data_IF_627928569684
#
_entry.id   IF_627928569684
#
_cell.length_a   1.000
_cell.length_b   1.000
_cell.length_c   1.000
_cell.angle_alpha   90.00
_cell.angle_beta   90.00
_cell.angle_gamma   90.00
#
_symmetry.space_group_name_H-M   'P 1'
#
loop_
_entity.id
_entity.type
_entity.pdbx_description
1 polymer ?
#
# COMPACT_ATOMS: atom_id res chain seq x y z
N UNK A 1 53.34 21.24 -24.46
CA UNK A 1 52.70 20.42 -26.10
C UNK A 1 52.28 19.39 -26.01
N UNK A 2 51.34 19.22 -26.83
CA UNK A 2 50.73 17.44 -27.14
C UNK A 2 52.15 16.72 -27.98
N UNK A 3 52.28 15.90 -28.00
CA UNK A 3 53.19 15.11 -28.37
C UNK A 3 52.67 13.55 -28.94
N UNK A 4 53.45 12.11 -28.51
CA UNK A 4 52.86 11.02 -28.93
C UNK A 4 52.43 10.48 -27.84
N UNK A 5 51.12 9.37 -27.84
CA UNK A 5 50.68 8.59 -27.16
C UNK A 5 49.15 8.59 -26.41
N UNK A 6 49.21 7.79 -25.68
CA UNK A 6 47.25 7.97 -25.38
C UNK A 6 47.24 8.35 -23.97
N UNK A 7 46.20 8.61 -23.63
CA UNK A 7 45.23 9.02 -22.50
C UNK A 7 44.33 7.85 -22.40
N UNK A 8 44.14 7.81 -21.52
CA UNK A 8 43.67 6.07 -21.19
C UNK A 8 42.53 6.43 -20.30
N UNK A 9 41.05 6.29 -20.29
CA UNK A 9 40.29 6.05 -19.01
C UNK A 9 39.62 4.75 -18.68
N UNK A 10 39.93 4.67 -17.55
CA UNK A 10 39.62 3.25 -16.71
C UNK A 10 37.95 2.96 -15.78
N UNK A 11 37.52 2.02 -15.94
CA UNK A 11 36.27 1.85 -14.84
C UNK A 11 37.21 0.97 -13.66
N UNK A 12 37.01 1.48 -12.62
CA UNK A 12 38.09 1.38 -11.11
C UNK A 12 37.30 0.00 -10.93
N UNK A 13 35.71 -0.46 -11.19
CA UNK A 13 35.17 -1.49 -10.57
C UNK A 13 35.75 -2.98 -11.20
N UNK A 14 36.30 -3.10 -12.46
CA UNK A 14 36.71 -3.82 -13.00
C UNK A 14 38.04 -4.16 -13.90
N UNK A 15 38.65 -2.48 -13.73
CA UNK A 15 39.55 -2.55 -14.83
C UNK A 15 39.35 -2.24 -16.13
N UNK A 16 37.92 -2.36 -16.82
CA UNK A 16 38.00 -1.88 -18.10
C UNK A 16 38.14 -0.70 -18.80
N UNK A 17 38.56 -0.84 -19.71
CA UNK A 17 39.04 0.80 -20.83
C UNK A 17 37.89 0.87 -21.41
N UNK A 18 37.20 2.27 -20.85
CA UNK A 18 36.21 3.09 -20.73
C UNK A 18 36.79 3.48 -22.61
N UNK A 19 37.79 4.55 -22.38
CA UNK A 19 38.11 4.99 -23.72
C UNK A 19 39.47 5.74 -24.16
N UNK A 20 39.86 5.34 -25.32
CA UNK A 20 42.04 5.46 -25.60
C UNK A 20 41.43 6.69 -26.18
N UNK A 21 42.47 7.67 -25.44
CA UNK A 21 41.79 9.21 -26.54
C UNK A 21 43.92 9.33 -26.92
N UNK A 22 43.99 9.40 -28.16
CA UNK A 22 45.40 9.88 -28.62
C UNK A 22 45.33 11.47 -28.59
N UNK A 23 46.74 12.09 -27.63
CA UNK A 23 46.79 13.17 -27.30
C UNK A 23 46.51 13.85 -28.53
N UNK A 24 47.39 13.33 -29.65
CA UNK A 24 46.69 14.23 -31.24
C UNK A 24 45.99 14.37 -31.73
N UNK A 25 44.85 13.46 -31.21
CA UNK A 25 43.40 13.53 -31.68
C UNK A 25 42.48 14.93 -31.14
N UNK A 26 41.32 15.50 -31.90
CA UNK A 26 40.77 16.45 -31.49
C UNK A 26 40.00 16.70 -30.27
N UNK A 27 40.23 15.68 -29.70
CA UNK A 27 39.49 15.35 -28.16
C UNK A 27 40.41 15.61 -27.08
N UNK A 28 42.06 16.42 -27.22
CA UNK A 28 42.61 17.24 -26.77
C UNK A 28 42.88 18.71 -27.11
N UNK A 29 42.76 19.62 -26.24
CA UNK A 29 43.12 20.82 -26.37
C UNK A 29 43.87 21.63 -25.50
N UNK A 30 44.16 22.82 -25.62
CA UNK A 30 45.30 23.09 -25.01
C UNK A 30 46.56 23.00 -25.07
N UNK A 31 47.12 22.54 -25.60
CA UNK A 31 48.87 22.46 -26.59
C UNK A 31 49.36 23.55 -26.35
N UNK A 32 50.53 23.73 -25.82
CA UNK A 32 51.10 24.94 -26.01
C UNK A 32 50.62 26.15 -24.57
N UNK A 33 49.71 25.66 -23.11
CA UNK A 33 49.15 25.92 -22.42
C UNK A 33 49.84 25.33 -21.55
N UNK A 34 49.11 25.75 -20.20
CA UNK A 34 49.76 25.02 -18.57
C UNK A 34 48.43 24.49 -18.29
N UNK A 35 47.10 24.42 -19.24
CA UNK A 35 45.77 23.33 -19.11
C UNK A 35 45.82 22.53 -20.15
N UNK A 36 45.59 21.25 -20.36
CA UNK A 36 45.11 20.13 -21.71
C UNK A 36 44.10 20.30 -20.92
N UNK A 37 42.91 20.13 -21.82
CA UNK A 37 41.68 19.82 -21.94
C UNK A 37 41.38 18.18 -23.09
N UNK A 38 40.49 17.54 -21.44
CA UNK A 38 40.85 16.07 -22.28
C UNK A 38 38.74 15.86 -22.82
N UNK A 39 38.23 15.85 -23.31
CA UNK A 39 36.53 15.91 -23.93
C UNK A 39 36.84 14.22 -24.17
N UNK A 40 35.87 13.48 -23.80
CA UNK A 40 35.64 11.92 -23.94
C UNK A 40 34.44 11.80 -24.90
N UNK A 41 34.67 11.11 -25.72
CA UNK A 41 33.68 10.79 -26.88
C UNK A 41 32.02 11.08 -26.71
N UNK A 42 32.09 9.89 -25.53
CA UNK A 42 30.59 9.89 -24.67
C UNK A 42 30.86 9.78 -22.89
N UNK A 43 29.52 10.59 -22.56
CA UNK A 43 29.43 11.09 -21.26
C UNK A 43 30.05 9.26 -20.47
N UNK A 44 30.10 9.60 -19.36
CA UNK A 44 30.37 8.92 -18.82
C UNK A 44 29.61 8.34 -17.77
N UNK A 45 29.01 6.84 -17.22
CA UNK A 45 28.14 6.93 -16.14
C UNK A 45 28.16 6.95 -15.12
N UNK A 46 26.78 7.43 -14.86
CA UNK A 46 26.83 8.07 -13.43
C UNK A 46 26.78 6.79 -11.91
N UNK A 47 27.41 7.99 -11.21
CA UNK A 47 27.84 7.25 -9.89
C UNK A 47 29.20 6.71 -9.99
N UNK A 48 29.79 6.56 -11.34
CA UNK A 48 30.80 5.42 -11.07
C UNK A 48 32.50 6.38 -11.04
N UNK A 49 33.00 5.30 -10.44
CA UNK A 49 34.75 5.49 -10.24
C UNK A 49 35.44 5.34 -11.15
N UNK A 50 36.20 6.12 -11.62
CA UNK A 50 37.14 5.68 -12.81
C UNK A 50 38.33 6.27 -12.67
N UNK A 51 39.24 5.91 -13.28
CA UNK A 51 40.62 6.42 -13.07
C UNK A 51 41.37 6.46 -14.30
N UNK A 52 42.49 7.15 -14.45
CA UNK A 52 43.32 7.98 -15.90
C UNK A 52 44.74 7.61 -16.16
N UNK A 53 44.73 7.11 -16.79
CA UNK A 53 46.19 6.78 -16.83
C UNK A 53 46.48 7.65 -18.04
N UNK A 54 48.07 8.39 -17.96
CA UNK A 54 48.42 9.24 -19.49
C UNK A 54 50.07 8.57 -19.94
N UNK A 55 50.52 8.23 -21.06
CA UNK A 55 51.29 8.10 -21.42
C UNK A 55 52.84 8.83 -21.18
N UNK A 56 53.73 8.56 -20.76
CA UNK A 56 55.03 9.02 -20.41
C UNK A 56 55.33 9.73 -22.25
N UNK A 57 54.74 10.02 -23.15
CA UNK A 57 55.19 10.39 -24.51
C UNK A 57 53.81 11.48 -24.46
N UNK A 58 52.73 11.87 -23.71
CA UNK A 58 51.96 12.65 -24.05
C UNK A 58 52.16 13.69 -24.39
N UNK A 59 53.39 14.37 -23.34
CA UNK A 59 53.35 16.36 -23.53
C UNK A 59 54.33 16.56 -23.29
N UNK A 60 55.06 17.37 -23.61
CA UNK A 60 56.62 18.17 -23.10
C UNK A 60 56.30 19.79 -22.61
N UNK A 61 57.02 19.54 -22.15
CA UNK A 61 57.52 21.38 -21.60
C UNK A 61 57.72 21.89 -23.09
N UNK A 62 58.05 23.36 -22.65
CA UNK A 62 58.45 24.62 -24.15
C UNK A 62 60.14 24.48 -24.45
N UNK A 63 60.82 23.33 -23.42
CA UNK A 63 62.22 23.40 -23.78
C UNK A 63 61.95 21.36 -23.89
N UNK A 64 61.24 20.96 -24.44
CA UNK A 64 61.37 19.58 -25.04
C UNK A 64 61.46 18.30 -23.77
N UNK A 65 61.22 18.63 -22.59
CA UNK A 65 61.50 17.91 -21.55
C UNK A 65 60.15 17.24 -21.35
N UNK A 66 59.75 15.70 -21.12
CA UNK A 66 59.09 15.07 -21.68
C UNK A 66 58.31 14.79 -20.01
N UNK A 67 56.55 15.21 -19.91
CA UNK A 67 56.04 14.38 -18.68
C UNK A 67 56.05 12.75 -18.42
N UNK A 68 56.59 12.79 -17.29
CA UNK A 68 56.64 11.24 -16.82
C UNK A 68 55.31 10.39 -16.95
N UNK A 69 54.17 10.61 -17.69
CA UNK A 69 53.02 10.01 -17.64
C UNK A 69 52.43 10.11 -15.90
N UNK A 70 50.91 8.89 -15.59
CA UNK A 70 50.33 8.65 -14.96
C UNK A 70 50.65 7.09 -15.27
N UNK A 71 50.92 6.38 -14.31
CA UNK A 71 50.86 4.85 -14.60
C UNK A 71 49.95 4.29 -13.47
N UNK A 72 49.73 4.93 -12.47
CA UNK A 72 49.16 4.03 -11.29
C UNK A 72 47.76 4.46 -11.38
N UNK A 73 47.11 3.98 -10.17
CA UNK A 73 45.37 4.19 -10.44
C UNK A 73 44.84 5.07 -9.55
N UNK A 74 46.02 5.72 -9.01
CA UNK A 74 45.01 7.01 -7.71
C UNK A 74 45.87 8.09 -8.12
N UNK A 75 46.18 8.32 -8.66
CA UNK A 75 46.93 9.97 -9.26
C UNK A 75 46.04 10.93 -9.75
N UNK A 76 45.27 10.04 -10.89
CA UNK A 76 43.79 10.56 -11.47
C UNK A 76 42.50 9.85 -11.31
N UNK A 77 41.90 9.91 -10.12
CA UNK A 77 40.65 9.21 -10.09
C UNK A 77 39.87 10.02 -9.79
N UNK A 78 38.63 9.72 -10.37
CA UNK A 78 37.38 10.94 -9.41
C UNK A 78 36.13 9.54 -9.84
N UNK A 79 34.79 9.96 -9.06
CA UNK A 79 33.83 9.85 -9.30
C UNK A 79 32.57 10.25 -9.75
N UNK A 80 32.00 10.28 -11.45
CA UNK A 80 31.09 11.24 -11.58
C UNK A 80 29.56 11.46 -10.81
N UNK A 81 29.10 12.43 -10.76
CA UNK A 81 28.07 12.77 -10.16
C UNK A 81 27.00 11.64 -10.30
N UNK A 82 25.87 11.16 -9.38
CA UNK A 82 25.21 10.99 -9.63
C UNK A 82 23.93 11.85 -10.07
N UNK A 83 23.08 11.18 -11.61
CA UNK A 83 22.32 11.73 -12.69
C UNK A 83 21.06 10.81 -12.46
N UNK A 84 21.13 9.92 -11.81
CA UNK A 84 20.13 8.65 -11.95
C UNK A 84 18.71 9.33 -11.07
N UNK A 85 17.61 9.23 -11.31
CA UNK A 85 16.32 9.64 -10.87
C UNK A 85 15.67 8.14 -10.13
N UNK A 86 15.82 8.38 -8.93
CA UNK A 86 15.27 7.22 -7.94
C UNK A 86 13.45 6.29 -8.75
N UNK A 87 13.30 5.66 -8.72
CA UNK A 87 12.30 5.06 -9.52
C UNK A 87 11.43 3.84 -8.80
N UNK A 88 10.11 4.02 -8.81
CA UNK A 88 9.35 3.08 -7.96
C UNK A 88 9.27 1.69 -8.11
N UNK A 89 10.04 0.46 -7.75
CA UNK A 89 9.99 -0.51 -8.04
C UNK A 89 9.07 -1.81 -7.70
N UNK A 90 8.28 -1.31 -6.08
CA UNK A 90 6.81 -1.95 -6.03
C UNK A 90 6.07 -0.84 -4.95
N UNK A 91 5.12 -1.72 -4.69
CA UNK A 91 3.94 -0.87 -3.59
C UNK A 91 3.52 -2.28 -2.84
N UNK A 92 3.59 -2.37 -1.28
CA UNK A 92 2.82 -3.56 -0.68
C UNK A 92 2.49 -2.76 0.71
N UNK A 93 2.76 -3.54 1.77
CA UNK A 93 2.18 -3.17 3.04
C UNK A 93 2.40 -3.82 4.09
N UNK A 94 2.89 -3.63 5.19
CA UNK A 94 3.52 -4.38 6.75
C UNK A 94 1.82 -5.18 7.17
N UNK A 95 1.09 -4.46 6.37
CA UNK A 95 -0.49 -4.59 7.98
C UNK A 95 -0.96 -6.41 6.62
N UNK A 96 -1.38 -6.92 7.87
CA UNK A 96 -1.00 -8.40 6.88
C UNK A 96 -2.74 -8.49 6.39
N UNK A 97 -2.51 -9.51 5.16
CA UNK A 97 -3.88 -9.79 4.80
C UNK A 97 -4.69 -10.19 5.45
N UNK A 98 -6.32 -9.75 5.07
CA UNK A 98 -7.34 -9.83 5.84
C UNK A 98 -8.61 -8.97 5.11
N UNK A 99 -9.79 -9.08 6.24
CA UNK A 99 -10.60 -8.83 5.66
C UNK A 99 -10.52 -6.89 7.15
N UNK A 100 -10.84 -6.17 6.55
CA UNK A 100 -10.51 -4.49 7.54
C UNK A 100 -12.07 -3.68 6.96
N UNK A 101 -12.18 -3.12 8.18
CA UNK A 101 -13.91 -2.15 8.21
C UNK A 101 -13.67 -0.93 8.98
N UNK A 102 -14.31 0.06 9.08
CA UNK A 102 -14.15 1.61 9.52
C UNK A 102 -13.03 1.54 10.49
N UNK A 103 -12.08 2.56 10.83
CA UNK A 103 -10.93 2.88 11.85
C UNK A 103 -10.08 1.62 11.83
N UNK A 104 -10.05 0.62 10.80
CA UNK A 104 -8.69 -0.19 10.72
C UNK A 104 -7.42 0.50 10.26
N UNK A 105 -6.73 0.43 10.21
CA UNK A 105 -5.70 1.38 9.77
C UNK A 105 -4.59 0.46 8.77
N UNK A 106 -4.37 0.78 7.34
CA UNK A 106 -3.48 0.33 6.75
C UNK A 106 -2.04 0.83 6.12
N UNK A 107 -0.80 0.31 6.12
CA UNK A 107 0.07 0.84 6.17
C UNK A 107 0.73 0.46 4.39
N UNK A 108 0.92 1.38 3.94
CA UNK A 108 0.88 0.86 2.15
C UNK A 108 2.40 1.29 2.40
N UNK A 109 3.26 0.26 1.35
CA UNK A 109 4.61 1.24 1.38
C UNK A 109 4.85 0.90 0.04
N UNK A 110 5.25 1.62 -0.25
CA UNK A 110 6.37 2.50 -1.82
C UNK A 110 7.55 2.16 -1.53
N UNK A 111 8.01 1.38 -2.40
CA UNK A 111 9.82 1.17 -2.56
C UNK A 111 10.44 1.55 -3.85
N UNK A 112 11.43 2.51 -3.61
CA UNK A 112 11.93 3.14 -4.77
C UNK A 112 13.26 1.65 -5.24
N UNK A 113 13.59 2.25 -6.05
CA UNK A 113 15.15 1.51 -6.25
C UNK A 113 16.44 2.10 -5.72
N UNK A 114 16.12 2.91 -4.74
CA UNK A 114 17.54 3.27 -3.78
C UNK A 114 16.73 4.59 -3.18
N UNK A 115 17.46 4.96 -1.71
CA UNK A 115 17.41 5.77 -0.98
C UNK A 115 16.83 7.45 -1.53
N UNK A 116 15.68 7.65 -0.51
CA UNK A 116 15.25 8.98 -1.02
C UNK A 116 14.91 9.97 0.17
N UNK A 117 14.72 10.93 0.18
CA UNK A 117 14.59 11.53 0.83
C UNK A 117 13.40 12.57 0.85
N UNK A 118 12.55 12.76 1.93
CA UNK A 118 11.35 13.16 1.61
C UNK A 118 11.28 14.32 2.33
N UNK A 119 10.90 15.46 1.46
CA UNK A 119 10.57 16.97 2.44
C UNK A 119 8.97 17.26 2.47
N UNK A 120 8.72 18.05 3.53
CA UNK A 120 7.12 18.09 3.63
C UNK A 120 6.99 19.30 3.91
N UNK A 121 7.59 20.17 3.92
CA UNK A 121 7.72 21.57 4.53
C UNK A 121 6.70 22.32 3.73
N UNK A 122 6.74 22.45 2.34
CA UNK A 122 5.75 23.06 1.70
C UNK A 122 4.66 21.69 1.37
N UNK A 123 4.01 20.90 1.56
CA UNK A 123 3.12 19.68 1.27
C UNK A 123 3.66 18.34 1.55
N UNK A 124 2.54 17.48 2.25
CA UNK A 124 3.39 15.76 2.27
C UNK A 124 2.35 15.18 1.15
N UNK A 125 3.12 14.26 0.40
CA UNK A 125 3.06 13.61 -0.47
C UNK A 125 1.76 12.64 0.02
N UNK A 126 1.14 11.86 -1.06
CA UNK A 126 0.05 11.06 -0.64
C UNK A 126 -0.35 9.95 -1.92
N UNK A 127 -1.11 9.29 -1.73
CA UNK A 127 -1.36 7.63 -2.49
C UNK A 127 -2.68 7.26 -2.40
N UNK A 128 -3.63 8.12 -3.48
CA UNK A 128 -4.54 7.55 -3.90
C UNK A 128 -4.89 6.68 -4.01
N UNK A 129 -5.71 5.80 -2.87
CA UNK A 129 -6.39 4.39 -2.92
C UNK A 129 -7.84 3.84 -3.78
N UNK A 130 -8.04 3.51 -4.51
CA UNK A 130 -9.64 2.37 -4.85
C UNK A 130 -10.02 2.09 -3.82
N UNK A 131 -11.27 3.09 -3.33
CA UNK A 131 -12.05 2.56 -2.30
C UNK A 131 -13.58 2.61 -2.85
N UNK A 132 -13.73 2.20 -4.19
CA UNK A 132 -15.05 2.27 -4.22
C UNK A 132 -15.89 3.64 -4.56
N UNK A 133 -17.32 4.02 -4.55
CA UNK A 133 -17.75 5.09 -4.31
C UNK A 133 -16.79 6.35 -4.43
N UNK A 134 -16.03 6.88 -3.41
CA UNK A 134 -15.09 7.78 -2.93
C UNK A 134 -13.85 6.82 -2.84
N UNK A 135 -12.69 7.95 -3.64
CA UNK A 135 -11.17 7.19 -3.45
C UNK A 135 -10.85 8.10 -2.25
N UNK A 136 -9.88 6.99 -1.76
CA UNK A 136 -9.09 7.48 -0.17
C UNK A 136 -8.02 8.11 -0.86
N UNK A 137 -6.81 8.65 0.41
CA UNK A 137 -5.77 9.33 0.33
C UNK A 137 -5.30 8.66 1.09
N UNK A 138 -4.00 8.03 1.38
CA UNK A 138 -2.89 7.60 2.11
C UNK A 138 -2.10 8.77 2.28
N UNK A 139 -1.92 8.59 3.30
CA UNK A 139 -0.68 9.97 3.85
C UNK A 139 0.25 9.67 3.98
N UNK A 140 1.49 10.34 3.61
CA UNK A 140 2.74 9.78 4.15
C UNK A 140 2.93 10.33 5.38
N UNK A 141 3.84 9.02 6.08
CA UNK A 141 3.67 8.84 7.10
C UNK A 141 5.27 8.51 7.85
N UNK A 142 6.29 7.98 7.12
CA UNK A 142 7.56 7.61 7.83
C UNK A 142 8.26 6.86 6.49
N UNK A 143 9.92 7.00 6.63
CA UNK A 143 10.76 6.36 5.93
C UNK A 143 11.92 7.10 4.99
N UNK A 144 11.86 8.76 5.53
CA UNK A 144 12.97 9.60 4.80
C UNK A 144 14.36 8.74 4.74
N UNK A 145 14.68 8.78 4.46
CA UNK A 145 16.90 8.88 4.26
C UNK A 145 16.60 6.81 3.96
N UNK A 146 15.62 6.52 4.19
CA UNK A 146 15.38 4.74 3.25
C UNK A 146 15.17 4.61 1.87
N UNK A 147 14.72 3.46 1.18
CA UNK A 147 14.68 2.89 -0.04
C UNK A 147 12.97 2.83 0.06
N UNK A 148 12.40 2.92 1.20
CA UNK A 148 10.68 2.37 1.56
C UNK A 148 10.19 3.29 2.01
N UNK A 149 8.96 4.07 1.70
CA UNK A 149 8.48 5.16 2.32
C UNK A 149 6.74 4.24 2.61
N UNK A 150 6.88 5.04 3.93
CA UNK A 150 5.20 4.49 4.63
C UNK A 150 3.98 5.59 4.35
N UNK A 151 3.14 5.21 3.69
CA UNK A 151 1.55 5.71 3.72
C UNK A 151 0.54 5.26 4.69
N UNK A 152 -0.07 5.94 5.75
CA UNK A 152 -1.16 5.57 6.27
C UNK A 152 -2.58 5.93 5.22
N UNK A 153 -3.56 5.11 5.53
CA UNK A 153 -4.95 4.96 5.31
C UNK A 153 -5.83 4.48 6.49
N UNK A 154 -6.71 5.19 7.05
CA UNK A 154 -7.59 4.87 7.74
C UNK A 154 -9.08 4.52 7.40
N UNK A 155 -9.31 3.26 7.18
CA UNK A 155 -10.54 3.11 6.26
C UNK A 155 -11.86 3.85 7.07
N UNK A 156 -12.47 4.66 6.46
CA UNK A 156 -14.02 5.33 6.85
C UNK A 156 -15.10 4.79 5.88
N UNK A 157 -16.21 5.23 7.10
CA UNK A 157 -17.75 4.54 6.35
C UNK A 157 -17.97 4.68 4.83
N UNK A 158 -18.30 3.84 4.14
CA UNK A 158 -18.96 4.17 2.81
C UNK A 158 -17.17 3.40 1.66
N UNK A 159 -16.38 3.05 2.59
CA UNK A 159 -14.86 2.37 1.97
C UNK A 159 -15.13 1.42 1.77
N UNK A 160 -15.24 0.63 0.37
CA UNK A 160 -15.68 -1.07 -0.02
C UNK A 160 -14.12 -1.07 -1.07
N UNK A 161 -13.50 -2.20 -1.00
CA UNK A 161 -13.23 -3.14 -1.97
C UNK A 161 -12.63 -4.76 -2.39
N UNK A 162 -12.80 -5.40 -3.07
CA UNK A 162 -12.59 -6.40 -2.82
C UNK A 162 -11.03 -7.30 -2.74
N UNK A 163 -10.40 -6.00 -3.68
CA UNK A 163 -8.75 -6.24 -3.39
C UNK A 163 -8.22 -5.19 -3.32
N UNK A 164 -7.83 -4.26 -2.53
CA UNK A 164 -7.25 -3.13 -2.52
C UNK A 164 -6.12 -2.48 -3.18
N UNK A 165 -6.14 -1.99 -4.40
CA UNK A 165 -4.81 -1.23 -4.68
C UNK A 165 -5.10 0.32 -4.85
N UNK A 166 -4.20 0.88 -5.44
CA UNK A 166 -4.08 2.37 -5.79
C UNK A 166 -4.80 2.17 -7.16
N UNK A 167 -5.31 3.61 -7.21
CA UNK A 167 -6.04 3.71 -8.73
C UNK A 167 -5.47 3.86 -9.83
N UNK A 168 -4.59 4.24 -9.94
CA UNK A 168 -3.22 4.27 -11.16
C UNK A 168 -2.37 4.73 -10.99
N UNK A 169 -1.19 4.35 -12.06
CA UNK A 169 0.12 4.80 -12.08
C UNK A 169 0.59 5.56 -11.58
N UNK A 170 -0.22 6.83 -11.46
CA UNK A 170 0.17 8.51 -11.50
C UNK A 170 -0.87 8.85 -10.17
N UNK A 171 -1.15 7.50 -9.23
CA UNK A 171 -1.71 8.33 -7.71
C UNK A 171 -0.77 8.21 -6.86
N UNK A 172 0.39 8.37 -6.79
CA UNK A 172 1.24 9.22 -6.27
C UNK A 172 1.90 10.52 -6.48
N UNK A 173 1.20 11.32 -5.05
CA UNK A 173 1.34 13.09 -5.88
C UNK A 173 2.34 13.43 -4.34
N UNK A 174 2.53 14.56 -4.69
CA UNK A 174 4.20 15.56 -4.22
C UNK A 174 3.39 16.37 -2.88
N UNK A 175 2.46 17.13 -3.39
CA UNK A 175 1.12 17.94 -2.70
C UNK A 175 2.14 19.23 -2.36
N UNK A 176 3.26 19.94 -3.27
CA UNK A 176 4.26 20.30 -3.41
C UNK A 176 5.65 20.22 -2.23
N UNK A 177 5.54 19.17 -1.69
CA UNK A 177 6.07 18.32 -1.07
C UNK A 177 7.63 17.54 -1.90
N UNK A 178 8.81 17.08 -1.31
CA UNK A 178 9.70 16.59 -2.60
C UNK A 178 10.08 15.59 -2.49
N UNK A 179 10.43 14.55 -3.04
CA UNK A 179 11.27 12.94 -3.07
C UNK A 179 12.39 12.97 -3.82
N UNK A 180 13.48 12.80 -3.31
CA UNK A 180 14.58 13.01 -4.10
C UNK A 180 15.83 11.98 -3.55
N UNK A 181 16.95 11.59 -4.00
CA UNK A 181 17.91 10.72 -3.76
C UNK A 181 19.17 11.83 -2.93
N UNK A 182 20.39 11.71 -2.65
CA UNK A 182 21.31 11.92 -1.62
C UNK A 182 21.80 12.74 -2.87
N UNK A 183 21.82 12.87 -4.20
CA UNK A 183 22.26 14.01 -5.04
C UNK A 183 21.17 14.85 -5.79
N UNK A 184 19.74 15.13 -5.08
CA UNK A 184 19.12 15.77 -5.22
C UNK A 184 18.29 15.58 -6.62
N UNK A 185 17.94 14.67 -7.17
CA UNK A 185 17.48 14.21 -8.23
C UNK A 185 15.91 14.04 -7.82
N UNK A 186 15.34 14.37 -8.44
CA UNK A 186 13.85 14.12 -8.36
C UNK A 186 13.36 12.97 -8.88
N UNK A 187 12.35 12.29 -7.67
CA UNK A 187 11.90 10.51 -7.42
C UNK A 187 11.11 10.77 -8.86
N UNK A 188 11.28 9.31 -9.42
CA UNK A 188 10.15 9.37 -10.84
C UNK A 188 8.95 8.72 -10.08
N UNK A 189 7.73 9.41 -9.89
CA UNK A 189 6.32 8.69 -9.22
C UNK A 189 5.92 7.73 -9.97
N UNK A 190 5.77 7.26 -11.23
CA UNK A 190 5.03 5.79 -11.86
C UNK A 190 4.89 4.90 -11.12
N UNK A 191 4.02 4.41 -10.55
CA UNK A 191 3.91 3.16 -9.89
C UNK A 191 3.39 2.06 -11.15
N UNK A 192 4.07 0.96 -10.85
CA UNK A 192 3.23 -0.22 -11.53
C UNK A 192 1.75 -0.43 -11.54
N UNK A 193 1.21 -0.94 -13.36
CA UNK A 193 -0.11 -0.49 -13.29
C UNK A 193 -0.91 -1.12 -11.93
N UNK A 194 -2.23 -0.69 -11.43
CA UNK A 194 -2.79 -1.38 -10.55
C UNK A 194 -2.94 -3.27 -11.04
N UNK A 195 -2.91 -4.01 -10.22
CA UNK A 195 -3.23 -5.39 -10.25
C UNK A 195 -2.27 -6.21 -11.18
N UNK A 196 -1.05 -5.23 -11.78
CA UNK A 196 0.04 -5.77 -12.43
C UNK A 196 1.59 -6.51 -10.97
N UNK A 197 2.27 -7.05 -11.81
CA UNK A 197 2.89 -7.18 -10.59
C UNK A 197 4.04 -6.13 -10.01
N UNK A 198 4.10 -5.73 -8.86
CA UNK A 198 4.52 -4.94 -8.15
C UNK A 198 3.67 -4.01 -7.32
N UNK A 199 2.43 -4.17 -7.92
CA UNK A 199 1.32 -3.10 -7.44
C UNK A 199 0.75 -3.73 -6.11
N UNK A 200 0.26 -3.25 -5.36
CA UNK A 200 -0.25 -3.37 -3.88
C UNK A 200 -1.67 -4.69 -3.81
N UNK A 201 -2.17 -4.64 -4.59
CA UNK A 201 -3.11 -5.54 -4.97
C UNK A 201 -2.41 -7.04 -5.35
N UNK A 202 -1.15 -6.28 -6.36
CA UNK A 202 -0.65 -8.19 -6.74
C UNK A 202 -0.15 -8.98 -5.44
N UNK A 203 0.75 -7.87 -4.64
CA UNK A 203 1.66 -8.19 -3.26
C UNK A 203 1.26 -8.39 -2.18
N UNK A 204 -0.45 -7.58 -1.74
CA UNK A 204 -1.39 -7.97 -0.72
C UNK A 204 -2.64 -8.69 -0.90
N UNK A 205 -3.53 -8.91 -0.15
CA UNK A 205 -4.86 -9.42 -0.46
C UNK A 205 -5.55 -8.78 1.24
N UNK A 206 -6.16 -7.45 0.50
CA UNK A 206 -7.19 -6.47 1.52
C UNK A 206 -8.40 -6.09 1.19
N UNK A 207 -9.43 -6.92 1.82
CA UNK A 207 -10.66 -7.28 1.85
C UNK A 207 -11.08 -5.21 2.37
N UNK A 208 -11.59 -4.40 2.19
CA UNK A 208 -11.97 -3.17 3.17
C UNK A 208 -13.92 -3.35 3.16
N UNK A 209 -14.54 -3.48 3.84
CA UNK A 209 -16.07 -4.01 3.70
C UNK A 209 -16.12 -2.88 4.97
N UNK A 210 -17.12 -2.16 5.07
CA UNK A 210 -18.09 -0.72 5.92
C UNK A 210 -19.67 -1.65 5.99
N UNK A 211 -19.86 -2.26 5.20
CA UNK A 211 -21.28 -2.33 4.86
C UNK A 211 -21.58 -3.40 6.20
N UNK A 212 -22.77 -2.97 6.98
CA UNK A 212 -22.98 -3.51 8.29
C UNK A 212 -24.26 -4.55 7.88
N UNK A 213 -24.13 -5.91 8.36
CA UNK A 213 -25.41 -6.81 7.91
C UNK A 213 -26.68 -6.41 7.79
N UNK A 214 -27.01 -6.70 6.87
CA UNK A 214 -28.77 -6.87 6.85
C UNK A 214 -29.85 -7.84 6.98
N UNK A 215 -30.83 -7.97 7.17
CA UNK A 215 -31.86 -9.09 7.33
C UNK A 215 -32.60 -8.93 6.11
N UNK A 216 -32.43 -9.97 5.17
CA UNK A 216 -33.26 -10.23 4.09
C UNK A 216 -34.78 -10.92 4.15
N UNK A 217 -34.78 -11.78 4.86
CA UNK A 217 -36.14 -12.06 5.64
C UNK A 217 -36.19 -12.63 7.05
N UNK A 218 -37.43 -12.97 7.53
CA UNK A 218 -37.51 -13.85 8.82
C UNK A 218 -38.56 -15.13 8.74
N UNK A 219 -38.23 -16.00 9.72
CA UNK A 219 -39.31 -16.79 9.97
C UNK A 219 -39.29 -16.78 11.53
N UNK A 220 -40.94 -16.61 12.00
CA UNK A 220 -42.24 -16.77 11.44
C UNK A 220 -41.77 -15.45 10.80
N UNK A 221 -42.90 -15.41 9.66
CA UNK A 221 -42.33 -13.89 8.74
C UNK A 221 -43.58 -12.53 9.78
N UNK A 222 -43.27 -11.61 9.95
CA UNK A 222 -43.62 -10.53 10.50
C UNK A 222 -45.62 -10.44 10.33
N UNK A 223 -46.09 -9.79 11.62
CA UNK A 223 -47.57 -10.10 11.38
C UNK A 223 -47.76 -11.55 11.01
N UNK A 224 -46.89 -12.98 11.15
CA UNK A 224 -47.66 -14.29 10.95
C UNK A 224 -48.45 -14.71 11.89
N UNK A 225 -49.70 -15.35 11.45
CA UNK A 225 -50.73 -15.71 12.69
C UNK A 225 -50.90 -16.90 12.27
N UNK A 226 -51.36 -17.93 12.96
CA UNK A 226 -51.25 -19.68 13.48
C UNK A 226 -50.07 -20.11 13.51
N UNK A 227 -48.54 -19.65 14.38
CA UNK A 227 -47.37 -20.40 14.51
C UNK A 227 -47.76 -20.99 15.49
N UNK A 228 -46.55 -21.98 14.64
CA UNK A 228 -46.56 -23.67 15.88
C UNK A 228 -46.03 -23.32 16.97
N UNK A 229 -46.46 -23.70 18.40
CA UNK A 229 -45.99 -23.48 19.72
C UNK A 229 -44.51 -23.53 19.57
N UNK A 230 -43.91 -24.72 18.76
CA UNK A 230 -42.59 -25.43 18.94
C UNK A 230 -41.63 -24.43 17.37
N UNK A 231 -41.83 -23.53 17.46
CA UNK A 231 -41.43 -23.23 16.05
C UNK A 231 -40.17 -22.32 16.20
N UNK A 232 -39.16 -22.75 15.40
CA UNK A 232 -37.57 -21.92 15.84
C UNK A 232 -37.85 -20.28 15.12
N UNK A 233 -37.07 -19.04 15.72
CA UNK A 233 -37.29 -18.07 15.07
C UNK A 233 -36.01 -18.35 13.87
N UNK A 234 -35.99 -17.87 12.70
CA UNK A 234 -34.96 -18.07 11.20
C UNK A 234 -34.74 -16.76 11.20
N UNK A 235 -33.36 -16.28 11.22
CA UNK A 235 -32.68 -15.01 10.14
C UNK A 235 -31.97 -15.07 9.16
N UNK A 236 -32.21 -14.78 8.30
CA UNK A 236 -31.95 -14.73 6.95
C UNK A 236 -31.56 -13.41 6.72
N UNK A 237 -29.85 -12.98 6.90
CA UNK A 237 -28.78 -11.98 6.49
C UNK A 237 -29.16 -12.04 4.89
N UNK A 238 -28.35 -10.74 4.55
CA UNK A 238 -27.72 -10.65 2.99
C UNK A 238 -26.66 -11.40 2.64
N UNK A 239 -26.05 -11.47 3.66
CA UNK A 239 -24.41 -12.07 3.78
C UNK A 239 -24.28 -12.80 4.87
N UNK A 240 -22.98 -13.46 4.87
CA UNK A 240 -23.08 -14.57 6.02
C UNK A 240 -22.54 -14.03 7.55
N UNK A 241 -23.06 -14.38 8.45
CA UNK A 241 -22.78 -13.19 9.67
C UNK A 241 -22.18 -14.60 10.57
N UNK A 242 -21.62 -14.29 11.96
CA UNK A 242 -20.75 -14.94 12.55
C UNK A 242 -21.54 -14.25 14.12
N UNK A 243 -21.68 -15.30 14.63
CA UNK A 243 -22.18 -15.11 16.65
C UNK A 243 -21.30 -14.35 17.34
N UNK A 244 -21.28 -12.97 17.92
CA UNK A 244 -20.90 -12.41 19.21
C UNK A 244 -21.29 -12.42 20.33
N UNK A 245 -21.50 -11.40 20.91
CA UNK A 245 -21.84 -10.80 21.86
C UNK A 245 -23.29 -10.86 21.89
N UNK A 246 -24.17 -10.93 23.40
CA UNK A 246 -25.76 -10.35 23.50
C UNK A 246 -26.35 -11.26 23.07
N UNK A 247 -27.91 -10.79 23.09
CA UNK A 247 -29.35 -11.68 23.33
C UNK A 247 -29.63 -11.72 22.16
N UNK A 248 -30.74 -12.27 21.96
CA UNK A 248 -32.00 -12.71 21.43
C UNK A 248 -32.98 -12.67 22.54
N UNK A 249 -34.17 -11.49 22.57
CA UNK A 249 -35.15 -11.83 23.72
C UNK A 249 -36.83 -11.36 23.04
N UNK A 250 -37.36 -12.90 23.63
CA UNK A 250 -38.44 -13.02 22.66
C UNK A 250 -39.51 -11.96 23.84
N UNK A 251 -40.52 -11.33 23.57
CA UNK A 251 -41.03 -10.78 24.57
C UNK A 251 -42.72 -11.13 24.41
N UNK A 252 -43.41 -10.99 25.32
CA UNK A 252 -45.05 -11.20 25.31
C UNK A 252 -45.68 -10.01 24.65
N UNK A 253 -46.42 -9.98 23.52
CA UNK A 253 -47.21 -8.11 22.84
C UNK A 253 -47.45 -7.62 23.87
N UNK A 254 -48.76 -8.48 24.86
CA UNK A 254 -49.85 -8.11 25.37
C UNK A 254 -49.44 -7.64 26.57
N UNK A 255 -48.14 -7.25 27.05
CA UNK A 255 -47.74 -6.60 28.77
C UNK A 255 -46.40 -6.42 28.51
N UNK A 256 -45.99 -6.74 27.32
CA UNK A 256 -44.13 -6.64 27.39
C UNK A 256 -43.39 -7.38 28.31
N UNK A 257 -43.66 -8.48 29.17
CA UNK A 257 -42.83 -9.52 29.77
C UNK A 257 -41.61 -10.12 29.08
N UNK A 258 -40.85 -10.23 29.19
CA UNK A 258 -39.53 -11.41 28.65
C UNK A 258 -40.76 -12.90 28.81
N UNK A 259 -40.29 -13.14 27.34
CA UNK A 259 -40.52 -14.71 27.46
C UNK A 259 -39.48 -15.32 27.51
N UNK A 260 -38.83 -15.40 26.76
CA UNK A 260 -37.05 -15.93 26.97
C UNK A 260 -36.19 -15.05 26.67
N UNK A 261 -35.29 -15.03 27.06
CA UNK A 261 -33.52 -14.33 26.70
C UNK A 261 -32.69 -15.72 26.31
N UNK A 262 -32.16 -15.48 25.18
CA UNK A 262 -31.40 -16.21 24.55
C UNK A 262 -29.96 -15.84 24.28
N UNK A 263 -29.06 -16.18 24.73
CA UNK A 263 -27.70 -15.62 24.62
C UNK A 263 -27.00 -16.40 23.18
N UNK A 264 -26.51 -15.19 22.43
CA UNK A 264 -26.31 -16.11 20.81
C UNK A 264 -25.73 -17.04 20.85
N UNK A 265 -24.45 -16.96 22.44
CA UNK A 265 -23.67 -17.79 21.92
C UNK A 265 -23.71 -19.40 22.28
N UNK A 266 -25.21 -19.61 22.63
CA UNK A 266 -25.60 -20.56 23.47
C UNK A 266 -25.89 -22.04 22.42
N UNK A 267 -26.36 -22.94 22.87
CA UNK A 267 -26.55 -24.25 21.77
C UNK A 267 -28.02 -24.09 20.83
N UNK A 268 -28.28 -22.93 21.54
CA UNK A 268 -30.09 -22.57 21.33
C UNK A 268 -29.90 -21.61 19.80
N UNK A 269 -28.63 -21.18 19.35
CA UNK A 269 -28.54 -20.79 18.31
C UNK A 269 -27.80 -21.10 17.53
N UNK A 270 -28.13 -21.60 16.30
CA UNK A 270 -26.96 -22.40 15.02
C UNK A 270 -26.70 -21.72 14.14
N UNK A 271 -26.08 -22.18 12.58
CA UNK A 271 -26.01 -21.17 11.83
C UNK A 271 -25.23 -20.31 11.75
N UNK A 272 -23.73 -20.10 12.51
CA UNK A 272 -22.39 -19.14 12.77
C UNK A 272 -22.19 -19.34 11.36
N UNK A 273 -21.68 -18.74 11.03
CA UNK A 273 -20.66 -18.48 9.60
C UNK A 273 -21.50 -18.84 8.12
N UNK A 274 -23.45 -18.36 7.84
CA UNK A 274 -23.55 -17.94 7.23
C UNK A 274 -24.69 -17.22 7.01
N UNK A 275 -25.50 -17.28 6.18
CA UNK A 275 -26.81 -16.29 5.78
C UNK A 275 -27.72 -16.58 6.57
N UNK A 276 -27.67 -17.76 7.63
CA UNK A 276 -28.83 -18.10 8.01
C UNK A 276 -28.97 -18.57 9.52
N UNK A 277 -29.49 -17.56 10.25
CA UNK A 277 -29.00 -18.14 11.78
C UNK A 277 -30.57 -18.64 12.31
N UNK A 278 -30.43 -19.83 12.66
CA UNK A 278 -31.63 -20.40 13.54
C UNK A 278 -31.50 -20.03 15.34
N UNK A 279 -32.77 -19.94 15.81
CA UNK A 279 -33.18 -19.95 17.37
C UNK A 279 -33.80 -20.42 17.85
N UNK A 280 -33.53 -21.31 18.70
CA UNK A 280 -34.19 -22.80 18.77
C UNK A 280 -34.99 -21.93 20.44
N UNK A 281 -36.16 -21.61 20.99
CA UNK A 281 -36.43 -21.57 22.19
C UNK A 281 -36.45 -22.48 22.91
N UNK A 282 -35.82 -22.45 24.23
CA UNK A 282 -36.59 -23.79 25.22
C UNK A 282 -37.99 -24.16 25.69
N UNK A 283 -38.52 -23.06 25.41
CA UNK A 283 -40.03 -22.87 25.61
C UNK A 283 -40.75 -23.21 24.39
N UNK A 284 -41.74 -24.26 24.71
CA UNK A 284 -43.27 -23.78 23.39
C UNK A 284 -43.78 -22.34 23.62
N UNK A 285 -43.75 -21.77 22.83
CA UNK A 285 -44.92 -20.44 22.59
C UNK A 285 -46.37 -21.26 23.40
N UNK A 286 -46.84 -19.90 23.49
CA UNK A 286 -48.28 -20.03 24.10
C UNK A 286 -49.34 -20.13 23.07
N UNK A 287 -50.50 -20.83 22.63
CA UNK A 287 -51.14 -21.11 21.86
C UNK A 287 -52.15 -19.48 21.71
N UNK A 288 -51.78 -19.03 20.87
CA UNK A 288 -52.90 -17.70 20.54
C UNK A 288 -52.64 -16.37 21.61
N UNK A 289 -51.33 -16.55 21.54
CA UNK A 289 -50.17 -15.37 22.50
C UNK A 289 -49.27 -14.94 21.42
N UNK A 290 -49.69 -13.63 21.12
CA UNK A 290 -48.61 -12.77 20.18
C UNK A 290 -47.70 -12.48 21.13
N UNK A 291 -46.41 -12.28 20.22
CA UNK A 291 -44.89 -12.47 20.73
C UNK A 291 -43.93 -11.25 19.75
N UNK A 292 -43.33 -10.59 20.15
CA UNK A 292 -42.33 -9.54 19.46
C UNK A 292 -40.80 -9.92 19.87
N UNK A 293 -39.81 -10.00 18.98
CA UNK A 293 -38.29 -10.27 18.82
C UNK A 293 -37.48 -8.92 18.96
N UNK A 294 -36.29 -8.60 20.08
CA UNK A 294 -35.37 -7.74 19.84
C UNK A 294 -34.17 -8.86 19.68
N UNK A 295 -33.08 -8.28 19.09
CA UNK A 295 -32.00 -8.31 18.91
C UNK A 295 -30.72 -7.35 19.24
N UNK A 296 -29.86 -8.15 19.95
CA UNK A 296 -28.99 -7.03 20.27
C UNK A 296 -28.18 -6.52 19.23
N UNK A 297 -27.82 -5.44 19.66
CA UNK A 297 -26.61 -4.75 18.29
C UNK A 297 -25.19 -5.33 17.90
N UNK A 298 -24.67 -5.75 19.02
CA UNK A 298 -23.44 -6.91 19.17
C UNK A 298 -23.85 -8.39 19.07
N UNK A 299 -24.94 -8.72 18.45
CA UNK A 299 -25.25 -10.12 18.33
C UNK A 299 -24.83 -10.77 17.36
N UNK A 300 -24.72 -9.89 15.84
CA UNK A 300 -24.21 -10.72 14.95
C UNK A 300 -23.42 -9.91 13.80
N UNK A 301 -21.84 -10.28 13.66
CA UNK A 301 -21.20 -9.46 12.89
C UNK A 301 -20.67 -9.89 11.48
N UNK A 302 -20.50 -9.46 10.45
CA UNK A 302 -20.07 -10.10 8.92
C UNK A 302 -18.68 -10.36 9.17
N UNK A 303 -18.21 -11.02 7.94
CA UNK A 303 -16.63 -11.55 8.36
C UNK A 303 -15.45 -10.07 8.47
N UNK A 304 -15.98 -9.39 7.77
CA UNK A 304 -14.75 -8.04 7.98
C UNK A 304 -15.10 -7.23 9.57
N UNK A 305 -16.29 -7.86 10.49
CA UNK A 305 -16.29 -7.31 11.63
C UNK A 305 -17.46 -6.12 11.63
N UNK A 306 -18.30 -6.20 10.80
CA UNK A 306 -19.15 -5.38 10.74
C UNK A 306 -20.43 -5.75 11.62
N UNK A 307 -20.31 -4.64 12.82
CA UNK A 307 -21.77 -5.42 13.28
C UNK A 307 -22.78 -5.29 12.79
N UNK A 308 -23.89 -6.15 12.72
CA UNK A 308 -25.88 -5.98 12.52
C UNK A 308 -26.25 -4.93 13.56
N UNK A 309 -26.74 -4.07 13.01
CA UNK A 309 -27.67 -2.62 14.09
C UNK A 309 -28.51 -3.21 14.81
N UNK A 310 -29.10 -4.67 15.05
CA UNK A 310 -29.82 -5.52 15.79
C UNK A 310 -31.56 -5.03 15.84
N UNK A 311 -32.09 -5.46 16.59
CA UNK A 311 -34.00 -4.72 16.41
C UNK A 311 -33.90 -4.68 17.85
N UNK A 312 -34.52 -3.03 17.71
CA UNK A 312 -34.90 -2.75 19.49
C UNK A 312 -36.24 -2.03 19.34
N UNK A 313 -37.36 -2.18 18.31
CA UNK A 313 -38.43 -2.20 17.98
C UNK A 313 -39.47 -3.45 17.84
N UNK A 314 -40.72 -3.16 18.47
CA UNK A 314 -41.81 -4.13 18.66
C UNK A 314 -42.34 -4.69 16.93
N UNK A 315 -42.38 -4.02 16.20
CA UNK A 315 -42.54 -4.63 15.04
C UNK A 315 -42.14 -5.11 13.36
N UNK A 316 -40.55 -4.89 14.10
CA UNK A 316 -39.84 -5.41 12.80
C UNK A 316 -40.27 -6.98 12.68
N UNK A 317 -40.26 -8.14 14.13
CA UNK A 317 -40.59 -8.86 14.21
C UNK A 317 -41.43 -9.26 15.51
N UNK A 318 -42.66 -9.65 14.37
CA UNK A 318 -44.39 -10.01 15.72
C UNK A 318 -44.74 -11.06 15.09
N UNK A 319 -45.36 -11.99 15.58
CA UNK A 319 -46.04 -13.22 15.10
C UNK A 319 -47.07 -13.72 16.15
N UNK A 320 -47.93 -14.66 16.11
CA UNK A 320 -49.60 -15.13 16.90
C UNK A 320 -49.55 -17.13 16.70
#
# INVERSE_FOLDING_TARGET
>A
DVESGNIVIYKTSDNSVVETIAVTGNQVTGSGTSQITINPTNDLESSTQYYVKIDATAFDDSSGNSYSGIQDTTTLSFTTADTTAPTVTSVSSSTPNGSYNVGDVIEVQVTFSENVTVDTTDGTPTLELETGLTDRTAIYSSGTGSSTLVFTYTIQEGDTSSDLDYKSTSSLVLNSGTIKDAADNDATLTLPSPGASGSLGSNKTFVVDTTVPTLSSVSPADNATAVSTGSNIILTFAESVTRQTGNVIIYNASDDSVFETIDVTSNQVSGSGSTQITINPSNDLSPSAEYYVKIDATAFDDSSGNSYSGIDDKTTISFE
#
